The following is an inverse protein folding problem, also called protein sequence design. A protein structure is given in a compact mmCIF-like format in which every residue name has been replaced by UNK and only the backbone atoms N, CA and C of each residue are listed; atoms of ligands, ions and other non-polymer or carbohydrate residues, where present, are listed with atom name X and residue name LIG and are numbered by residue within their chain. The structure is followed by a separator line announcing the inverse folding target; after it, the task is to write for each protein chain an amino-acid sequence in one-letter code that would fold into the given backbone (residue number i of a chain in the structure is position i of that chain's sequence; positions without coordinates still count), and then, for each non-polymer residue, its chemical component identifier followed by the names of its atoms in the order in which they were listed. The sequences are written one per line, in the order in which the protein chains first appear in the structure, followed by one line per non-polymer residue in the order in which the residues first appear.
data_IF_266205269419
#
_entry.id   IF_266205269419
#
_cell.length_a   1.000
_cell.length_b   1.000
_cell.length_c   1.000
_cell.angle_alpha   90.00
_cell.angle_beta   90.00
_cell.angle_gamma   90.00
#
_symmetry.space_group_name_H-M   'P 1'
#
loop_
_entity.id
_entity.type
_entity.pdbx_description
1 polymer ?
#
# COMPACT_ATOMS: atom_id res chain seq x y z
N UNK A 1 3.43 -15.22 -10.95
CA UNK A 1 3.42 -15.25 -8.97
C UNK A 1 2.33 -16.60 -9.28
N UNK A 2 3.66 -17.74 -8.36
CA UNK A 2 2.42 -18.87 -8.59
C UNK A 2 2.03 -18.62 -6.86
N UNK A 3 0.42 -18.01 -7.24
CA UNK A 3 -0.98 -18.05 -6.43
C UNK A 3 -1.40 -19.02 -5.55
N UNK A 4 -1.59 -20.15 -6.07
CA UNK A 4 -2.48 -21.65 -5.68
C UNK A 4 -1.49 -22.38 -5.37
N UNK A 5 -0.22 -22.13 -5.80
CA UNK A 5 1.20 -22.95 -4.98
C UNK A 5 1.27 -24.31 -5.59
N UNK A 6 0.65 -24.54 -7.29
CA UNK A 6 0.47 -25.27 -8.27
C UNK A 6 1.92 -25.72 -9.01
N UNK A 7 2.95 -24.82 -8.37
CA UNK A 7 4.17 -24.61 -9.17
C UNK A 7 4.45 -23.80 -10.69
N UNK A 8 2.97 -23.53 -11.23
CA UNK A 8 2.85 -22.41 -12.45
C UNK A 8 2.62 -21.18 -11.88
N UNK A 9 3.00 -20.33 -12.94
CA UNK A 9 3.14 -18.99 -12.18
C UNK A 9 1.78 -18.53 -13.00
N UNK A 10 1.14 -17.80 -12.15
CA UNK A 10 -0.22 -16.73 -12.46
C UNK A 10 0.69 -15.07 -13.17
N UNK A 11 0.11 -14.40 -14.15
CA UNK A 11 0.21 -13.30 -14.07
C UNK A 11 -0.59 -11.96 -14.40
N UNK A 12 -0.27 -10.92 -13.77
CA UNK A 12 -0.81 -9.86 -13.56
C UNK A 12 -0.52 -8.58 -14.42
N UNK A 13 -1.31 -8.19 -15.40
CA UNK A 13 -1.09 -6.77 -15.73
C UNK A 13 -1.74 -6.30 -15.97
N UNK A 14 -1.23 -4.54 -15.67
CA UNK A 14 -2.41 -3.62 -15.12
C UNK A 14 -2.61 -2.64 -16.30
N UNK A 15 -3.65 -1.72 -16.45
CA UNK A 15 -4.17 -1.05 -17.53
C UNK A 15 -4.19 0.03 -16.56
N UNK A 16 -4.00 1.45 -17.44
CA UNK A 16 -4.46 2.22 -16.51
C UNK A 16 -5.27 3.78 -17.74
N UNK A 17 -6.18 4.07 -17.33
CA UNK A 17 -7.31 5.22 -18.37
C UNK A 17 -7.06 6.68 -17.07
N UNK A 18 -6.00 7.67 -17.52
CA UNK A 18 -5.98 8.54 -16.75
C UNK A 18 -6.42 9.73 -16.54
N UNK A 19 -7.40 9.36 -17.92
CA UNK A 19 -8.01 10.69 -18.82
C UNK A 19 -9.34 10.67 -18.09
N UNK A 20 -10.04 8.93 -17.57
CA UNK A 20 -11.40 8.58 -17.43
C UNK A 20 -11.29 8.35 -15.68
N UNK A 21 -9.96 8.24 -14.74
CA UNK A 21 -9.87 8.04 -13.77
C UNK A 21 -10.25 6.90 -13.21
N UNK A 22 -10.35 5.91 -14.55
CA UNK A 22 -9.98 4.22 -13.79
C UNK A 22 -8.74 3.51 -14.40
N UNK A 23 -8.71 1.73 -13.63
CA UNK A 23 -7.48 1.30 -14.01
C UNK A 23 -8.40 -0.28 -13.92
N UNK A 24 -7.52 -0.90 -14.20
CA UNK A 24 -8.11 -2.65 -14.36
C UNK A 24 -6.65 -3.80 -13.96
N UNK A 25 -6.88 -4.40 -13.67
CA UNK A 25 -6.17 -5.55 -14.03
C UNK A 25 -6.68 -6.73 -15.03
N UNK A 26 -5.62 -7.41 -15.65
CA UNK A 26 -5.97 -8.34 -16.15
C UNK A 26 -5.54 -10.02 -15.37
N UNK A 27 -5.83 -10.40 -15.04
CA UNK A 27 -5.18 -12.10 -14.07
C UNK A 27 -5.74 -13.11 -15.20
N UNK A 28 -4.35 -13.32 -15.43
CA UNK A 28 -3.70 -14.61 -16.63
C UNK A 28 -3.09 -15.24 -16.06
N UNK A 29 -3.39 -16.62 -16.30
CA UNK A 29 -3.13 -18.30 -15.99
C UNK A 29 -1.66 -17.92 -16.85
N UNK A 30 -0.86 -19.53 -16.31
CA UNK A 30 0.38 -19.98 -16.44
C UNK A 30 0.64 -20.06 -18.35
N UNK A 31 -0.65 -19.87 -19.04
CA UNK A 31 -0.19 -20.04 -20.02
C UNK A 31 -0.83 -18.87 -21.06
N UNK A 32 -0.81 -17.78 -20.47
CA UNK A 32 -1.38 -16.52 -20.64
C UNK A 32 -2.50 -16.22 -21.12
N UNK A 33 -3.58 -17.41 -20.66
CA UNK A 33 -4.61 -17.12 -20.95
C UNK A 33 -5.73 -15.77 -19.94
N UNK A 34 -6.25 -15.58 -20.88
CA UNK A 34 -7.23 -14.49 -19.76
C UNK A 34 -8.22 -15.40 -18.51
N UNK A 35 -8.16 -15.45 -17.12
CA UNK A 35 -8.99 -16.01 -16.51
C UNK A 35 -10.18 -14.85 -15.93
N UNK A 36 -9.35 -13.93 -15.89
CA UNK A 36 -11.11 -12.26 -16.07
C UNK A 36 -10.32 -11.06 -15.93
N UNK A 37 -11.21 -10.01 -15.86
CA UNK A 37 -10.66 -8.13 -15.60
C UNK A 37 -11.51 -7.89 -14.13
N UNK A 38 -10.35 -7.14 -13.52
CA UNK A 38 -11.04 -6.65 -12.49
C UNK A 38 -11.24 -5.21 -12.84
N UNK A 39 -12.06 -4.53 -12.61
CA UNK A 39 -12.15 -3.04 -13.10
C UNK A 39 -12.24 -2.28 -11.63
N UNK A 40 -11.85 -0.93 -11.97
CA UNK A 40 -11.02 0.19 -10.73
C UNK A 40 -11.88 1.57 -11.15
N UNK A 41 -12.79 1.98 -10.36
CA UNK A 41 -13.09 3.55 -10.64
C UNK A 41 -12.12 4.06 -10.17
N UNK A 42 -10.49 4.06 -10.31
CA UNK A 42 -9.50 5.16 -9.82
C UNK A 42 -8.05 4.80 -10.78
N UNK A 43 -7.18 5.08 -9.64
CA UNK A 43 -6.08 4.86 -10.43
C UNK A 43 -5.31 3.76 -9.24
N UNK A 44 -4.73 2.42 -9.94
CA UNK A 44 -4.23 1.55 -9.02
C UNK A 44 -2.87 1.88 -8.40
N UNK A 45 -2.40 1.92 -7.02
CA UNK A 45 -1.48 2.62 -7.02
C UNK A 45 0.03 1.88 -6.41
N UNK A 46 -0.98 0.48 -6.29
CA UNK A 46 0.52 -0.08 -5.64
C UNK A 46 -0.91 -2.18 -5.51
N UNK A 47 -0.03 -3.17 -5.68
CA UNK A 47 -0.84 -4.40 -6.21
C UNK A 47 0.56 -5.22 -5.23
N UNK A 48 0.61 -5.98 -4.22
CA UNK A 48 0.51 -7.38 -4.12
C UNK A 48 0.18 -8.81 -3.94
N UNK A 49 0.80 -9.61 -3.14
CA UNK A 49 -0.20 -10.92 -2.84
C UNK A 49 0.29 -11.55 -1.12
N UNK A 50 -0.56 -12.41 -0.94
CA UNK A 50 -0.10 -12.97 0.19
C UNK A 50 -1.59 -13.93 0.94
N UNK A 51 -1.24 -14.97 1.40
CA UNK A 51 -2.37 -15.49 2.21
C UNK A 51 -3.35 -14.90 2.90
N UNK A 52 -4.18 -14.34 2.76
CA UNK A 52 -5.15 -13.49 3.37
C UNK A 52 -5.76 -14.58 4.37
N UNK A 53 -6.22 -15.44 3.62
CA UNK A 53 -7.64 -16.10 4.19
C UNK A 53 -7.14 -16.77 5.09
N UNK A 54 -5.68 -17.73 4.76
CA UNK A 54 -5.00 -18.92 6.16
C UNK A 54 -5.29 -20.22 5.09
N UNK A 55 -5.77 -20.01 4.12
CA UNK A 55 -5.86 -21.82 3.16
C UNK A 55 -4.85 -22.06 2.69
N UNK A 56 -3.99 -20.91 2.49
CA UNK A 56 -2.70 -21.84 1.65
C UNK A 56 -2.46 -20.96 0.13
N UNK A 57 -3.05 -20.66 -0.36
CA UNK A 57 -3.52 -19.72 -1.48
C UNK A 57 -3.24 -18.30 -1.26
N UNK A 58 -2.68 -17.79 -2.01
CA UNK A 58 -2.51 -16.53 -2.05
C UNK A 58 -3.22 -15.88 -2.82
N UNK A 59 -4.25 -14.42 -1.87
CA UNK A 59 -4.81 -13.64 -2.89
C UNK A 59 -4.39 -12.54 -3.37
N UNK A 60 -4.43 -11.58 -4.16
CA UNK A 60 -4.34 -10.62 -4.35
C UNK A 60 -4.96 -9.40 -3.67
N UNK A 61 -3.89 -8.61 -3.57
CA UNK A 61 -4.37 -6.87 -2.50
C UNK A 61 -3.72 -6.00 -3.86
N UNK A 62 -4.75 -5.57 -3.75
CA UNK A 62 -4.73 -4.02 -4.80
C UNK A 62 -5.29 -2.60 -3.89
N UNK A 63 -4.05 -1.95 -3.99
CA UNK A 63 -4.88 -0.59 -3.18
C UNK A 63 -4.83 0.40 -4.33
N UNK A 64 -5.88 1.51 -4.20
CA UNK A 64 -6.22 2.16 -5.40
C UNK A 64 -7.08 3.39 -5.33
N UNK A 65 -6.63 4.45 -5.90
CA UNK A 65 -7.18 6.25 -5.61
C UNK A 65 -8.37 6.30 -6.09
N UNK A 66 -9.26 6.72 -5.42
CA UNK A 66 -10.48 7.51 -6.33
C UNK A 66 -10.91 9.03 -5.51
N UNK A 67 -10.37 10.25 -6.07
CA UNK A 67 -10.84 11.43 -5.58
C UNK A 67 -9.98 11.67 -4.49
N UNK A 68 -10.36 11.95 -3.13
CA UNK A 68 -9.53 12.14 -2.16
C UNK A 68 -9.39 11.47 -1.21
N UNK A 69 -9.53 9.90 -1.42
CA UNK A 69 -9.51 8.80 -0.81
C UNK A 69 -8.38 7.42 -1.70
N UNK A 70 -7.88 6.99 -0.69
CA UNK A 70 -6.86 5.15 -0.98
C UNK A 70 -7.88 4.48 -0.66
N UNK A 71 -8.20 3.10 -1.04
CA UNK A 71 -8.91 1.87 -0.81
C UNK A 71 -7.82 0.83 -0.93
N UNK A 72 -8.51 -0.25 -0.33
CA UNK A 72 -7.92 -1.68 -0.51
C UNK A 72 -9.21 -2.63 -1.47
N UNK A 73 -8.47 -3.24 -2.10
CA UNK A 73 -8.82 -4.11 -2.78
C UNK A 73 -8.65 -5.80 -2.69
N UNK A 74 -9.26 -6.94 -1.72
CA UNK A 74 -8.28 -8.02 -1.84
C UNK A 74 -9.30 -9.30 -2.80
N UNK A 75 -9.02 -9.53 -4.42
CA UNK A 75 -9.11 -10.48 -4.31
C UNK A 75 -8.71 -12.14 -4.52
N UNK A 76 -9.29 -13.01 -5.02
CA UNK A 76 -8.87 -14.62 -5.09
C UNK A 76 -8.08 -14.39 -6.46
N UNK A 77 -7.14 -16.20 -6.84
CA UNK A 77 -6.94 -16.55 -7.83
C UNK A 77 -7.65 -16.54 -9.19
N UNK A 78 -8.87 -16.40 -8.62
CA UNK A 78 -10.07 -16.46 -9.95
C UNK A 78 -10.61 -15.15 -9.96
N UNK A 79 -9.89 -13.94 -9.62
CA UNK A 79 -10.21 -13.16 -9.86
C UNK A 79 -12.10 -12.47 -8.97
N UNK A 80 -11.87 -13.53 -8.12
CA UNK A 80 -13.49 -13.14 -7.11
C UNK A 80 -13.10 -11.86 -5.99
N UNK A 81 -14.01 -10.73 -6.49
CA UNK A 81 -13.80 -9.69 -4.55
C UNK A 81 -14.41 -10.25 -3.94
N UNK A 82 -12.97 -10.63 -2.65
CA UNK A 82 -13.39 -11.17 -1.13
C UNK A 82 -13.35 -9.89 0.00
N UNK A 83 -13.09 -8.82 -0.42
CA UNK A 83 -12.83 -7.44 0.35
C UNK A 83 -12.62 -6.53 -0.06
N UNK A 84 -13.40 -5.81 0.12
CA UNK A 84 -13.11 -3.55 0.11
C UNK A 84 -12.94 -2.83 1.44
N UNK A 85 -11.99 -1.62 1.13
CA UNK A 85 -11.46 -0.56 2.54
C UNK A 85 -11.50 0.26 2.49
N UNK A 86 -11.52 1.17 2.96
CA UNK A 86 -11.09 2.63 2.88
C UNK A 86 -9.54 2.66 3.80
N UNK A 87 -8.71 3.13 3.33
CA UNK A 87 -7.36 3.08 4.21
C UNK A 87 -7.32 4.78 4.69
N UNK A 88 -7.06 5.23 3.46
CA UNK A 88 -7.17 6.98 3.96
C UNK A 88 -7.51 7.58 3.41
N UNK A 89 -7.11 8.74 3.31
CA UNK A 89 -7.43 10.25 2.65
C UNK A 89 -6.43 11.20 2.74
N UNK A 90 -6.52 12.43 1.45
CA UNK A 90 -5.42 13.59 1.67
C UNK A 90 -6.23 14.43 1.02
N UNK A 91 -5.26 15.29 0.13
CA UNK A 91 -6.32 16.59 -0.41
C UNK A 91 -4.76 17.12 -0.93
N UNK A 92 -5.41 17.92 -2.41
CA UNK A 92 -4.25 18.71 -2.70
C UNK A 92 -3.67 19.60 -2.30
N UNK A 93 -2.28 20.01 -2.54
CA UNK A 93 -1.35 20.99 -1.87
C UNK A 93 -1.62 22.15 -3.07
N UNK A 94 -1.94 23.13 -2.69
CA UNK A 94 -2.03 25.14 -3.21
C UNK A 94 -1.04 25.80 -2.13
N UNK A 95 -0.02 26.07 -3.01
CA UNK A 95 0.62 27.58 -2.27
C UNK A 95 1.46 28.34 -3.51
N UNK A 96 2.16 29.09 -3.03
CA UNK A 96 2.88 30.19 -4.36
C UNK A 96 3.97 29.33 -5.28
N UNK A 97 3.81 27.88 -5.43
CA UNK A 97 4.65 27.11 -6.69
C UNK A 97 3.59 27.01 -7.52
N UNK A 98 2.61 26.57 -6.78
CA UNK A 98 1.01 26.02 -7.90
C UNK A 98 0.33 25.03 -7.48
N UNK A 99 -0.85 24.57 -7.67
CA UNK A 99 -1.49 23.21 -7.05
C UNK A 99 -0.90 21.65 -7.46
N UNK A 100 -0.83 20.77 -6.55
CA UNK A 100 -0.47 19.97 -7.00
C UNK A 100 -1.58 19.01 -6.61
N UNK A 101 -1.77 18.09 -7.39
CA UNK A 101 -2.84 17.07 -6.72
C UNK A 101 -2.28 15.91 -6.11
N UNK A 102 -3.47 15.43 -5.35
CA UNK A 102 -2.69 14.17 -4.32
C UNK A 102 -3.88 13.07 -5.21
N UNK A 103 -2.33 12.03 -5.08
CA UNK A 103 -2.56 10.96 -5.60
C UNK A 103 -2.78 9.86 -4.92
N UNK A 104 -2.57 9.81 -3.70
CA UNK A 104 -2.12 8.66 -2.33
C UNK A 104 -1.45 7.40 -2.76
N UNK A 105 -0.48 7.87 -3.68
CA UNK A 105 0.92 7.22 -3.48
C UNK A 105 0.62 6.39 -2.11
N UNK A 106 1.54 4.88 -2.82
CA UNK A 106 1.66 3.80 -1.58
C UNK A 106 3.24 3.27 -2.10
N UNK A 107 3.94 3.69 -0.97
CA UNK A 107 5.36 2.17 -1.29
C UNK A 107 4.78 1.05 -1.23
N UNK A 108 4.81 0.87 0.11
CA UNK A 108 4.52 -0.65 -0.13
C UNK A 108 3.44 -1.07 1.11
N UNK A 109 2.87 -2.02 0.76
CA UNK A 109 2.13 -3.13 1.80
C UNK A 109 2.71 -4.25 2.48
N UNK A 110 2.60 -4.63 3.58
CA UNK A 110 2.59 -5.93 4.50
C UNK A 110 1.53 -6.47 5.36
N UNK A 111 1.62 -7.79 4.96
CA UNK A 111 0.73 -8.60 6.00
C UNK A 111 1.30 -9.64 7.19
N UNK A 112 1.74 -9.07 7.98
CA UNK A 112 2.44 -9.55 9.27
C UNK A 112 1.90 -9.40 10.95
N UNK A 113 2.08 -10.15 11.69
CA UNK A 113 1.71 -10.41 13.36
C UNK A 113 3.03 -8.86 13.83
N UNK A 114 2.59 -7.44 13.83
CA UNK A 114 3.94 -6.41 14.08
C UNK A 114 3.76 -6.38 16.00
N UNK A 115 2.47 -6.93 16.13
CA UNK A 115 2.56 -6.79 17.74
C UNK A 115 2.74 -7.99 18.54
N UNK A 116 2.70 -8.96 18.01
CA UNK A 116 2.98 -10.48 18.78
C UNK A 116 1.71 -11.17 18.96
N UNK A 117 0.61 -10.85 19.14
CA UNK A 117 -1.04 -11.37 19.20
C UNK A 117 -1.04 -12.24 18.79
N UNK A 118 -0.43 -12.75 17.36
CA UNK A 118 -1.19 -13.73 17.00
C UNK A 118 -2.04 -13.30 15.97
N UNK A 119 -2.40 -12.45 15.89
CA UNK A 119 -3.31 -11.87 14.31
C UNK A 119 -2.40 -11.05 13.74
N UNK A 120 -2.63 -10.91 12.17
CA UNK A 120 -1.46 -10.62 11.46
C UNK A 120 -2.00 -8.57 11.26
N UNK A 121 -1.17 -7.77 10.81
CA UNK A 121 -2.00 -6.67 10.91
C UNK A 121 -1.52 -5.93 8.93
N UNK A 122 -2.37 -5.10 8.65
CA UNK A 122 -2.38 -4.76 7.21
C UNK A 122 -1.58 -3.54 7.36
N UNK A 123 0.00 -3.25 6.86
CA UNK A 123 0.65 -2.34 7.02
C UNK A 123 0.79 -1.75 6.25
N UNK A 124 0.26 -0.20 5.55
CA UNK A 124 0.66 0.52 4.69
C UNK A 124 1.52 1.60 4.67
N UNK A 125 2.56 2.20 4.01
CA UNK A 125 3.19 2.99 3.70
C UNK A 125 2.83 4.23 2.60
N UNK A 126 1.87 4.72 3.03
CA UNK A 126 1.52 6.12 2.09
C UNK A 126 2.89 6.85 1.97
N UNK A 127 3.02 6.92 0.49
CA UNK A 127 4.09 7.80 0.53
C UNK A 127 3.28 9.33 -0.74
N UNK A 128 2.93 10.01 0.09
CA UNK A 128 2.46 11.03 -1.26
C UNK A 128 3.76 11.79 -2.11
N UNK A 129 3.60 11.99 -3.37
CA UNK A 129 4.45 12.96 -3.90
C UNK A 129 4.65 14.17 -3.69
N UNK A 130 3.90 15.39 -4.71
CA UNK A 130 4.01 16.65 -5.05
C UNK A 130 2.66 16.78 -3.58
N UNK A 131 1.86 16.23 -3.42
CA UNK A 131 0.51 17.01 -2.38
C UNK A 131 1.83 17.17 -0.75
N UNK A 132 2.46 16.01 -0.59
CA UNK A 132 3.13 15.96 0.55
C UNK A 132 2.90 15.13 1.50
N UNK A 133 1.77 14.93 1.59
CA UNK A 133 0.71 13.97 2.42
C UNK A 133 -0.34 13.31 2.35
N UNK A 134 -0.18 12.61 2.99
CA UNK A 134 0.33 11.56 4.12
C UNK A 134 1.31 10.87 3.22
N UNK A 135 2.85 10.99 4.32
CA UNK A 135 3.38 10.38 4.63
C UNK A 135 3.65 9.27 5.90
N UNK A 136 4.34 7.97 5.48
CA UNK A 136 4.88 7.08 6.92
C UNK A 136 3.80 5.64 6.85
N UNK A 137 4.04 5.43 7.71
CA UNK A 137 3.58 3.96 8.13
C UNK A 137 1.80 3.86 9.16
N UNK A 138 1.29 3.02 8.48
CA UNK A 138 -0.30 3.07 8.72
C UNK A 138 -0.82 1.58 9.03
N UNK A 139 -0.92 1.21 10.08
CA UNK A 139 -1.46 -0.21 10.57
C UNK A 139 -2.77 0.02 10.78
N UNK A 140 -3.23 -1.24 10.07
CA UNK A 140 -4.84 -1.83 10.53
C UNK A 140 -4.72 -3.18 10.74
N UNK A 141 -5.51 -3.22 11.32
CA UNK A 141 -6.32 -4.57 11.94
C UNK A 141 -6.30 -5.63 10.69
N UNK A 142 -5.47 -6.89 10.53
CA UNK A 142 -5.55 -7.58 9.07
C UNK A 142 -6.64 -7.67 8.15
N UNK A 143 -8.18 -8.23 9.63
CA UNK A 143 -9.53 -8.76 8.68
C UNK A 143 -10.38 -7.77 8.61
N UNK A 144 -10.95 -6.81 9.86
CA UNK A 144 -11.14 -5.82 10.37
C UNK A 144 -11.28 -4.92 9.46
N UNK A 145 -9.70 -4.17 8.83
CA UNK A 145 -9.52 -3.19 8.46
C UNK A 145 -9.55 -1.92 8.89
N UNK A 146 -9.63 -1.82 10.32
CA UNK A 146 -9.54 -0.84 11.50
C UNK A 146 -8.41 -0.67 11.38
N UNK A 147 -7.92 0.74 11.34
CA UNK A 147 -6.69 1.82 11.77
C UNK A 147 -5.98 1.30 13.12
N UNK A 148 -5.36 0.45 13.70
CA UNK A 148 -4.97 0.06 14.87
C UNK A 148 -4.08 1.49 15.42
N UNK A 149 -3.31 2.23 14.61
CA UNK A 149 -2.47 3.06 14.97
C UNK A 149 -1.46 3.91 13.24
N UNK A 150 -1.33 5.17 13.83
CA UNK A 150 -0.31 5.11 12.46
C UNK A 150 0.77 6.08 12.46
N UNK A 151 1.90 6.42 11.75
CA UNK A 151 3.10 7.37 12.42
C UNK A 151 3.19 8.27 10.94
N UNK A 152 2.88 9.49 11.17
CA UNK A 152 3.01 10.64 10.00
C UNK A 152 4.56 10.88 9.83
N UNK A 153 5.19 11.25 9.00
CA UNK A 153 6.86 11.91 8.93
C UNK A 153 6.64 13.16 7.58
N UNK A 154 7.63 13.90 8.17
CA UNK A 154 7.71 14.72 6.75
C UNK A 154 8.69 14.71 5.72
N UNK A 155 9.04 13.54 5.35
CA UNK A 155 10.08 13.67 4.45
C UNK A 155 9.48 12.50 3.65
N UNK A 156 9.86 12.28 1.88
CA UNK A 156 9.65 10.71 1.63
C UNK A 156 10.11 9.39 1.83
N UNK A 157 9.54 8.36 1.78
CA UNK A 157 10.06 7.29 1.86
C UNK A 157 10.84 6.42 0.75
N UNK A 158 12.03 6.46 1.31
CA UNK A 158 13.16 5.54 0.49
C UNK A 158 13.48 4.69 0.36
N UNK A 159 13.76 3.18 -0.51
CA UNK A 159 13.34 2.06 -0.33
C UNK A 159 11.97 1.42 0.05
N UNK A 160 12.56 0.22 -0.35
CA UNK A 160 11.16 -0.93 0.42
C UNK A 160 11.73 -0.96 1.85
N UNK A 161 10.36 -0.99 3.01
CA UNK A 161 10.43 -0.89 4.31
C UNK A 161 10.88 -2.43 4.51
N UNK A 162 11.72 -2.74 6.08
CA UNK A 162 12.01 -3.83 6.61
C UNK A 162 11.04 -3.91 8.20
N UNK A 163 10.41 -5.30 7.91
CA UNK A 163 9.58 -5.61 9.41
C UNK A 163 10.18 -7.10 9.75
N UNK A 164 10.90 -6.15 11.38
CA UNK A 164 11.96 -7.60 11.62
C UNK A 164 11.54 -7.44 13.24
N UNK A 165 12.03 -8.68 13.92
CA UNK A 165 12.05 -8.27 15.41
C UNK A 165 13.58 -8.22 15.30
N UNK A 166 13.81 -6.65 15.66
CA UNK A 166 15.47 -6.53 15.98
C UNK A 166 16.03 -6.43 17.60
N UNK A 167 14.88 -6.63 18.52
CA UNK A 167 15.37 -6.25 19.91
C UNK A 167 15.61 -7.61 20.53
N UNK A 168 14.52 -8.62 19.96
CA UNK A 168 14.30 -9.81 20.17
C UNK A 168 13.60 -10.14 21.31
N UNK A 169 12.22 -8.89 21.53
CA UNK A 169 11.17 -9.12 22.56
C UNK A 169 9.88 -9.83 21.90
N UNK A 170 9.56 -10.36 20.42
CA UNK A 170 8.76 -10.86 20.40
C UNK A 170 7.55 -9.89 19.00
N UNK A 171 8.43 -8.79 19.47
CA UNK A 171 7.29 -7.59 18.22
C UNK A 171 8.35 -7.50 17.18
N UNK A 172 7.87 -7.01 16.08
CA UNK A 172 8.72 -6.71 14.75
C UNK A 172 8.70 -4.95 15.02
N UNK A 173 9.83 -4.18 14.60
CA UNK A 173 10.10 -2.87 14.59
C UNK A 173 9.97 -2.95 13.08
N UNK A 174 9.64 -1.33 12.55
CA UNK A 174 9.67 -1.50 10.75
C UNK A 174 11.04 -0.31 11.03
N UNK A 175 11.83 -0.34 9.68
CA UNK A 175 12.80 0.44 9.71
C UNK A 175 12.75 0.87 8.04
N UNK A 176 13.06 2.24 8.09
CA UNK A 176 12.92 2.22 6.61
C UNK A 176 13.81 3.81 6.60
N UNK A 177 14.36 4.16 5.29
CA UNK A 177 15.50 5.23 5.14
C UNK A 177 13.98 6.23 4.46
N UNK A 178 14.45 7.54 4.21
CA UNK A 178 14.43 8.63 3.54
C UNK A 178 14.57 9.62 2.71
N UNK A 179 14.04 10.33 2.21
CA UNK A 179 14.78 11.42 1.05
C UNK A 179 13.99 12.81 1.55
N UNK A 180 14.36 13.89 0.98
CA UNK A 180 14.59 15.22 1.37
C UNK A 180 14.12 15.80 0.13
N UNK A 181 12.46 15.55 -0.39
CA UNK A 181 12.10 16.40 -1.52
C UNK A 181 11.95 18.06 -1.58
N UNK A 182 12.00 18.14 -0.23
CA UNK A 182 11.45 19.58 0.45
C UNK A 182 10.50 20.06 -0.43
N UNK A 183 9.22 19.88 -0.16
CA UNK A 183 8.21 19.85 -0.99
C UNK A 183 6.94 20.42 0.77
N UNK A 184 7.80 20.87 1.21
CA UNK A 184 6.82 21.44 2.66
C UNK A 184 6.47 21.00 3.25
N UNK A 185 6.24 19.40 3.77
CA UNK A 185 5.76 18.18 4.55
C UNK A 185 6.42 18.34 5.77
N UNK A 186 5.58 18.36 7.10
CA UNK A 186 6.36 18.18 8.28
C UNK A 186 5.06 17.62 9.17
N UNK A 187 6.13 16.37 9.80
CA UNK A 187 4.52 15.66 10.55
C UNK A 187 5.65 15.02 11.93
N UNK A 188 5.23 14.90 13.16
CA UNK A 188 5.78 14.15 14.42
C UNK A 188 7.28 14.66 14.35
N UNK A 189 7.90 15.90 14.26
CA UNK A 189 9.15 16.17 14.43
C UNK A 189 9.75 16.48 13.50
N UNK A 190 9.27 15.40 11.85
CA UNK A 190 10.36 15.80 11.01
C UNK A 190 9.86 16.83 9.94
N UNK A 191 10.60 16.95 8.96
CA UNK A 191 10.62 17.71 7.57
C UNK A 191 11.10 16.89 6.87
N UNK A 192 10.82 17.68 5.74
CA UNK A 192 11.11 16.80 4.29
C UNK A 192 12.42 18.12 3.91
N UNK A 193 13.24 18.49 4.74
CA UNK A 193 14.39 19.02 4.23
C UNK A 193 15.71 18.29 4.99
N UNK A 194 15.35 17.53 5.58
CA UNK A 194 16.59 16.47 5.98
C UNK A 194 16.11 14.77 5.80
N UNK A 195 16.78 14.29 5.25
CA UNK A 195 16.96 12.99 5.18
C UNK A 195 16.72 12.27 7.03
N UNK A 196 16.14 10.90 7.36
CA UNK A 196 16.12 10.46 8.25
C UNK A 196 15.98 8.72 8.12
N UNK A 197 16.28 7.93 9.42
CA UNK A 197 16.29 6.53 9.46
C UNK A 197 15.77 6.66 10.36
N UNK A 198 14.16 5.95 10.00
CA UNK A 198 13.31 5.44 11.04
C UNK A 198 13.61 4.12 11.26
N UNK A 199 13.41 4.05 12.75
CA UNK A 199 12.50 2.54 13.70
C UNK A 199 11.13 3.20 14.65
N UNK A 200 10.65 2.26 13.98
CA UNK A 200 8.86 2.61 14.57
C UNK A 200 8.14 1.49 14.90
#
# INVERSE_FOLDING_TARGET
MDLDHDGNDEYISFESDPVHNKSDIHLLNSDFNLIDQVNFNGTIEYATHFDWTGDGIDEIVIAYTRNDSSFLRIIDHNANILAEAFLFSGKPRVDSSGTYAWTGQINSIFYTDIDGDGSKELIVFPDEGFAGAPRGVFVYDGHTFRLKWKYEIGPAITNKPIILDVNNDGKKEILFGSAAPCNGNKANGTDDRHSYLFLV
#
